data_IF_002010106984
#
_entry.id   IF_002010106984
#
_cell.length_a   1.000
_cell.length_b   1.000
_cell.length_c   1.000
_cell.angle_alpha   90.00
_cell.angle_beta   90.00
_cell.angle_gamma   90.00
#
_symmetry.space_group_name_H-M   'P 1'
#
loop_
_entity.id
_entity.type
_entity.pdbx_description
1 polymer ?
#
# COMPACT_ATOMS: atom_id res chain seq x y z
N UNK A 1 7.35 8.45 -34.83
CA UNK A 1 6.40 7.43 -33.54
C UNK A 1 7.25 7.15 -32.90
N UNK A 2 7.25 7.35 -31.37
CA UNK A 2 8.05 6.14 -31.15
C UNK A 2 7.36 5.22 -30.36
N UNK A 3 8.15 3.78 -30.42
CA UNK A 3 7.82 2.72 -30.66
C UNK A 3 7.38 2.49 -28.76
N UNK A 4 5.88 2.02 -28.51
CA UNK A 4 5.05 2.10 -27.21
C UNK A 4 6.09 0.83 -26.70
N UNK A 5 6.67 0.38 -25.78
CA UNK A 5 7.42 -0.10 -25.17
C UNK A 5 6.25 -0.45 -23.97
N UNK A 6 5.73 -1.36 -23.67
CA UNK A 6 5.31 -2.06 -22.22
C UNK A 6 6.15 -2.77 -21.51
N UNK A 7 5.69 -2.09 -20.34
CA UNK A 7 6.54 -2.71 -18.79
C UNK A 7 5.76 -3.66 -18.07
N UNK A 8 5.68 -4.83 -17.88
CA UNK A 8 5.19 -5.87 -16.48
C UNK A 8 5.19 -4.62 -15.31
N UNK A 9 4.34 -3.64 -14.67
CA UNK A 9 4.45 -3.44 -13.35
C UNK A 9 3.11 -3.81 -12.27
N UNK A 10 3.57 -3.92 -11.19
CA UNK A 10 2.49 -4.29 -10.04
C UNK A 10 1.92 -3.21 -10.24
N UNK A 11 0.93 -3.12 -9.67
CA UNK A 11 -0.10 -1.66 -9.78
C UNK A 11 -0.85 -2.12 -8.71
N UNK A 12 -1.63 -0.91 -7.44
CA UNK A 12 -2.72 -0.33 -7.25
C UNK A 12 -3.77 -0.08 -7.63
N UNK A 13 -5.12 -0.61 -7.65
CA UNK A 13 -6.01 0.10 -8.41
C UNK A 13 -5.78 0.31 -10.09
N UNK A 14 -4.90 -0.20 -10.97
CA UNK A 14 -4.76 -0.28 -11.86
C UNK A 14 -3.76 1.06 -12.25
N UNK A 15 -3.00 1.76 -11.04
CA UNK A 15 -2.57 3.07 -11.73
C UNK A 15 -1.03 2.41 -11.39
N UNK A 16 0.33 3.26 -11.65
CA UNK A 16 1.63 3.58 -11.50
C UNK A 16 1.49 5.18 -11.66
N UNK A 17 1.88 5.49 -10.39
CA UNK A 17 1.77 5.75 -8.87
C UNK A 17 0.25 4.77 -8.62
N UNK A 18 -0.09 4.24 -7.73
CA UNK A 18 -1.10 3.70 -6.91
C UNK A 18 -2.10 5.16 -6.52
N UNK A 19 -3.12 5.28 -6.42
CA UNK A 19 -4.13 5.83 -6.33
C UNK A 19 -3.70 6.76 -5.30
N UNK A 20 -4.23 8.08 -5.26
CA UNK A 20 -3.99 9.11 -3.58
C UNK A 20 -5.16 9.37 -3.03
N UNK A 21 -4.73 8.72 -1.80
CA UNK A 21 -6.53 8.23 -1.05
C UNK A 21 -5.88 9.76 -0.50
N UNK A 22 -7.18 10.24 -0.37
CA UNK A 22 -7.84 11.96 0.49
C UNK A 22 -8.62 11.60 1.77
N UNK A 23 -8.47 12.21 3.01
CA UNK A 23 -8.89 11.48 4.31
C UNK A 23 -8.96 12.82 4.95
N UNK A 24 -10.12 12.82 6.06
CA UNK A 24 -9.68 13.99 6.87
C UNK A 24 -9.44 13.48 8.42
N UNK A 25 -8.74 14.43 9.43
CA UNK A 25 -8.28 14.25 10.25
C UNK A 25 -9.66 13.81 11.61
N UNK A 26 -9.91 12.82 12.24
CA UNK A 26 -10.55 12.59 13.05
C UNK A 26 -11.30 11.59 12.19
N UNK A 27 -11.63 11.03 10.97
CA UNK A 27 -12.53 10.34 10.19
C UNK A 27 -11.79 9.29 10.55
N UNK A 28 -12.55 8.22 10.56
CA UNK A 28 -11.99 6.37 10.61
C UNK A 28 -11.67 6.14 8.80
N UNK A 29 -10.37 5.84 8.81
CA UNK A 29 -10.31 4.67 7.34
C UNK A 29 -10.62 3.74 7.33
N UNK A 30 -11.49 3.27 6.30
CA UNK A 30 -11.15 2.10 6.21
C UNK A 30 -11.08 1.22 4.80
N UNK A 31 -9.92 0.35 4.41
CA UNK A 31 -9.34 0.17 3.04
C UNK A 31 -9.37 -1.60 3.29
N UNK A 32 -9.39 -2.15 2.83
CA UNK A 32 -9.63 -3.51 2.49
C UNK A 32 -8.30 -3.51 0.81
N UNK A 33 -7.36 -3.91 1.17
CA UNK A 33 -6.18 -4.34 0.69
C UNK A 33 -6.06 -5.71 0.18
N UNK A 34 -6.64 -6.16 -1.45
CA UNK A 34 -6.29 -7.55 -2.15
C UNK A 34 -5.34 -7.68 -2.86
N UNK A 35 -4.89 -8.82 -2.33
CA UNK A 35 -3.26 -9.25 -2.87
C UNK A 35 -3.53 -10.05 -4.11
N UNK A 36 -3.18 -9.32 -5.10
CA UNK A 36 -3.50 -10.49 -6.88
C UNK A 36 -2.04 -11.04 -7.19
N UNK A 37 -0.66 -10.32 -6.45
CA UNK A 37 0.99 -10.50 -7.59
C UNK A 37 1.47 -11.73 -6.94
N UNK A 38 0.72 -12.44 -6.27
CA UNK A 38 1.49 -14.10 -6.13
C UNK A 38 2.61 -13.91 -5.15
N UNK A 39 2.36 -13.15 -4.59
CA UNK A 39 3.73 -13.31 -3.51
C UNK A 39 3.40 -12.45 -2.52
N UNK A 40 3.82 -12.39 -0.89
CA UNK A 40 3.52 -11.94 0.34
C UNK A 40 3.49 -10.39 -0.21
N UNK A 41 2.47 -10.15 0.52
CA UNK A 41 2.21 -8.42 0.43
C UNK A 41 1.93 -7.77 1.85
N UNK A 42 1.88 -6.86 2.69
CA UNK A 42 1.34 -5.84 3.46
C UNK A 42 1.42 -4.57 2.60
N UNK A 43 0.49 -3.65 3.00
CA UNK A 43 0.93 -2.15 2.96
C UNK A 43 1.34 -1.81 4.26
N UNK A 44 2.52 -1.10 4.03
CA UNK A 44 2.56 0.19 5.51
C UNK A 44 2.44 1.46 4.90
N UNK A 45 1.99 2.72 5.68
CA UNK A 45 1.36 3.50 6.06
C UNK A 45 2.62 4.57 6.27
N UNK A 46 3.81 4.87 5.55
CA UNK A 46 4.73 5.44 5.93
C UNK A 46 4.01 6.94 6.26
N UNK A 47 4.67 7.16 8.11
CA UNK A 47 4.51 8.72 7.83
C UNK A 47 3.01 8.66 9.40
N UNK A 48 2.06 7.61 9.01
CA UNK A 48 0.62 7.55 9.54
C UNK A 48 0.85 6.82 11.09
N UNK A 49 0.32 7.19 11.76
CA UNK A 49 0.22 6.81 13.35
C UNK A 49 -0.63 6.23 13.58
N UNK A 50 -0.18 4.66 13.72
CA UNK A 50 -1.49 3.51 13.58
C UNK A 50 -1.38 2.23 14.35
N UNK A 51 -2.39 1.80 14.84
CA UNK A 51 -2.50 0.46 16.00
C UNK A 51 -1.18 -0.50 15.34
N UNK A 52 -0.63 -0.80 16.01
CA UNK A 52 0.37 -2.19 15.35
C UNK A 52 -0.06 -3.52 14.25
N UNK A 53 -1.32 -3.66 14.07
CA UNK A 53 -1.81 -4.37 13.44
C UNK A 53 -1.95 -3.97 12.17
N UNK A 54 -2.45 -2.32 12.14
CA UNK A 54 -2.86 -1.85 10.92
C UNK A 54 -1.50 -0.80 10.14
N UNK A 55 -0.25 -1.29 11.20
CA UNK A 55 0.93 -0.50 10.81
C UNK A 55 1.42 -1.69 9.50
N UNK A 56 1.12 -2.45 9.21
CA UNK A 56 1.39 -3.05 8.07
C UNK A 56 2.96 -3.77 8.45
N UNK A 57 3.18 -4.68 9.48
CA UNK A 57 4.40 -5.15 9.86
C UNK A 57 4.83 -6.23 8.92
N UNK A 58 5.97 -6.97 8.63
CA UNK A 58 6.28 -7.98 7.69
C UNK A 58 5.57 -9.38 8.15
N UNK A 59 5.27 -9.54 9.46
CA UNK A 59 4.72 -10.57 9.66
C UNK A 59 3.11 -11.05 9.58
N UNK A 60 2.75 -9.78 8.91
CA UNK A 60 1.38 -9.68 8.88
C UNK A 60 0.85 -10.15 7.26
N UNK A 61 1.76 -10.34 6.66
CA UNK A 61 1.78 -10.33 5.12
C UNK A 61 1.11 -11.20 4.55
N UNK A 62 0.04 -11.33 3.59
CA UNK A 62 -0.66 -12.22 2.68
C UNK A 62 -0.23 -12.66 1.54
N UNK A 63 -0.18 -14.09 1.55
CA UNK A 63 0.50 -14.49 0.56
C UNK A 63 -1.08 -14.77 -0.79
N UNK A 64 -2.33 -14.05 -0.59
CA UNK A 64 -3.31 -14.05 -1.62
C UNK A 64 -4.57 -13.44 -0.80
N UNK A 65 -5.67 -13.10 -1.12
CA UNK A 65 -6.67 -12.80 -0.31
C UNK A 65 -6.83 -11.21 -0.51
N UNK A 66 -7.50 -10.93 1.06
CA UNK A 66 -7.76 -9.82 1.66
C UNK A 66 -7.32 -9.53 3.22
N UNK A 67 -6.26 -8.49 3.21
CA UNK A 67 -6.21 -8.30 4.59
C UNK A 67 -6.79 -6.58 4.76
N UNK A 68 -7.91 -6.63 5.77
CA UNK A 68 -8.73 -5.21 6.13
C UNK A 68 -7.88 -4.40 7.25
N UNK A 69 -7.71 -2.82 6.51
CA UNK A 69 -7.22 -2.17 7.51
C UNK A 69 -8.32 -0.83 7.91
N UNK A 70 -8.54 -1.01 9.43
CA UNK A 70 -9.31 0.14 9.63
C UNK A 70 -8.94 0.85 11.17
N UNK A 71 -8.96 2.00 10.92
CA UNK A 71 -7.74 3.24 12.23
C UNK A 71 -8.34 4.59 12.02
N UNK A 72 -8.58 5.08 13.24
CA UNK A 72 -8.91 6.57 13.17
C UNK A 72 -7.36 7.58 13.15
N UNK A 73 -7.67 8.46 11.83
CA UNK A 73 -6.70 9.55 11.88
C UNK A 73 -6.44 10.50 12.13
N UNK A 74 -5.31 10.61 13.58
CA UNK A 74 -5.86 11.58 14.80
C UNK A 74 -4.31 12.67 15.31
N UNK A 75 -3.75 12.62 13.54
CA UNK A 75 -2.12 12.94 13.79
C UNK A 75 -2.54 14.49 12.50
N UNK A 76 -1.44 15.31 12.96
CA UNK A 76 -1.48 16.17 12.06
C UNK A 76 -1.16 15.91 10.39
N UNK A 77 -2.27 17.15 10.17
CA UNK A 77 -2.27 16.87 8.10
C UNK A 77 -1.00 16.97 7.26
N UNK A 78 -0.66 16.20 6.46
CA UNK A 78 -0.07 16.16 5.82
C UNK A 78 0.12 15.67 4.74
N UNK A 79 1.36 15.15 4.06
CA UNK A 79 1.29 14.15 2.67
C UNK A 79 2.29 13.43 3.27
N UNK A 80 1.90 12.09 3.28
CA UNK A 80 2.17 10.49 3.51
C UNK A 80 2.29 9.69 2.46
N UNK A 81 2.15 8.80 1.99
CA UNK A 81 2.61 7.83 1.03
C UNK A 81 2.28 6.08 1.69
N UNK A 82 1.97 5.24 1.03
CA UNK A 82 1.97 3.51 1.42
C UNK A 82 2.75 2.91 -0.09
N UNK A 83 2.87 1.76 1.04
CA UNK A 83 3.87 1.29 0.01
C UNK A 83 4.06 -0.56 0.93
N UNK A 84 4.37 -1.82 -0.31
CA UNK A 84 4.76 -2.55 0.29
C UNK A 84 5.47 -2.55 1.45
N UNK A 85 5.74 -4.06 2.60
CA UNK A 85 6.34 -3.87 3.77
C UNK A 85 6.73 -5.43 3.77
N UNK A 86 6.78 -6.00 2.87
CA UNK A 86 6.84 -7.69 2.87
C UNK A 86 8.28 -7.85 3.40
N UNK A 87 8.54 -8.94 4.07
CA UNK A 87 10.02 -9.54 4.34
C UNK A 87 11.01 -9.73 3.21
N UNK A 88 11.72 -9.02 2.91
CA UNK A 88 12.68 -9.55 2.10
C UNK A 88 12.55 -9.15 0.33
N UNK A 89 11.10 -8.51 0.19
CA UNK A 89 11.24 -8.64 -0.94
C UNK A 89 10.47 -6.80 -1.46
N UNK A 90 10.33 -6.66 -0.07
CA UNK A 90 9.64 -5.14 -0.18
C UNK A 90 10.75 -4.01 -1.70
N UNK A 91 11.38 -4.27 -1.48
CA UNK A 91 12.37 -3.22 -2.54
C UNK A 91 12.01 -4.00 -4.27
N UNK A 92 11.36 -4.99 -4.07
CA UNK A 92 10.74 -5.46 -5.24
C UNK A 92 9.78 -5.46 -6.09
N UNK A 93 8.94 -5.04 -4.47
CA UNK A 93 7.40 -4.70 -4.52
C UNK A 93 7.47 -3.35 -5.55
N UNK A 94 8.41 -2.55 -4.30
CA UNK A 94 7.66 -0.91 -4.62
C UNK A 94 8.70 -0.91 -6.13
N UNK A 95 10.16 -1.03 -6.48
CA UNK A 95 10.70 -0.88 -7.77
C UNK A 95 9.65 -1.47 -8.86
N UNK A 96 8.98 -2.43 -8.33
CA UNK A 96 7.97 -2.82 -9.65
C UNK A 96 6.44 -1.63 -10.24
N UNK A 97 6.08 -0.74 -8.93
CA UNK A 97 5.25 0.14 -9.32
C UNK A 97 4.36 0.37 -7.89
N UNK A 98 4.23 -0.74 -6.34
CA UNK A 98 3.64 -0.57 -6.00
C UNK A 98 4.20 0.58 -4.51
N UNK A 99 3.58 1.91 -5.16
CA UNK A 99 3.91 3.42 -4.07
C UNK A 99 2.53 3.94 -4.39
N UNK A 100 2.08 5.01 -3.39
CA UNK A 100 0.90 5.89 -3.94
C UNK A 100 1.11 6.43 -2.27
#
# INVERSE_FOLDING_TARGET
MPESLSLAAFQFNNSVPGPTIRHVKGQELNIQFTNNIGQESIIHWHGLIVPPEMDGHPKDAISGGAYDYEFSLNQRAGTYWYHPHPHRITGEQVYRGLAG
#
